data_IF_956008481151
#
_entry.id   IF_956008481151
#
_cell.length_a   1.000
_cell.length_b   1.000
_cell.length_c   1.000
_cell.angle_alpha   90.00
_cell.angle_beta   90.00
_cell.angle_gamma   90.00
#
_symmetry.space_group_name_H-M   'P 1'
#
loop_
_entity.id
_entity.type
_entity.pdbx_description
1 polymer ?
#
# COMPACT_ATOMS: atom_id res chain seq x y z
N UNK A 1 -11.66 -10.53 -12.28
CA UNK A 1 -10.24 -10.44 -12.81
C UNK A 1 -9.77 -9.47 -11.63
N UNK A 2 -10.10 -8.34 -11.35
CA UNK A 2 -9.50 -7.68 -10.56
C UNK A 2 -9.01 -7.73 -9.15
N UNK A 3 -9.92 -9.38 -8.70
CA UNK A 3 -9.30 -9.51 -7.44
C UNK A 3 -8.08 -10.44 -7.31
N UNK A 4 -6.56 -9.78 -6.93
CA UNK A 4 -5.23 -10.66 -7.43
C UNK A 4 -5.18 -11.64 -6.30
N UNK A 5 -5.36 -11.30 -4.50
CA UNK A 5 -5.32 -11.85 -3.69
C UNK A 5 -6.22 -11.95 -2.49
N UNK A 6 -6.19 -12.87 -1.76
CA UNK A 6 -7.21 -12.90 -1.05
C UNK A 6 -6.72 -12.68 0.32
N UNK A 7 -7.01 -11.67 1.53
CA UNK A 7 -6.68 -11.15 3.03
C UNK A 7 -7.41 -12.20 3.30
N UNK A 8 -6.81 -12.85 4.59
CA UNK A 8 -7.75 -13.31 5.77
C UNK A 8 -8.40 -12.36 6.75
N UNK A 9 -7.71 -10.61 6.80
CA UNK A 9 -8.29 -9.97 7.89
C UNK A 9 -6.93 -9.03 8.08
N UNK A 10 -7.24 -8.61 8.91
CA UNK A 10 -6.06 -7.20 9.86
C UNK A 10 -5.82 -7.29 11.09
N UNK A 11 -5.09 -6.94 11.59
CA UNK A 11 -4.39 -7.12 13.06
C UNK A 11 -5.25 -8.33 14.19
N UNK A 12 -5.43 -8.79 13.96
CA UNK A 12 -6.39 -10.11 14.61
C UNK A 12 -5.67 -10.93 15.22
N UNK A 13 -4.19 -10.88 15.79
CA UNK A 13 -3.55 -12.08 16.34
C UNK A 13 -3.10 -13.08 14.68
N UNK A 14 -2.64 -14.61 15.85
CA UNK A 14 -2.57 -15.48 14.70
C UNK A 14 -3.00 -16.63 15.85
N UNK A 15 -3.64 -17.48 14.99
CA UNK A 15 -4.17 -18.89 15.56
C UNK A 15 -4.64 -20.11 14.72
N UNK A 16 -5.30 -21.10 15.09
CA UNK A 16 -5.67 -21.84 14.68
C UNK A 16 -7.10 -21.51 13.52
N UNK A 17 -7.69 -21.16 14.02
CA UNK A 17 -8.73 -20.36 13.16
C UNK A 17 -8.19 -19.91 11.68
N UNK A 18 -7.04 -19.27 11.60
CA UNK A 18 -6.70 -18.27 10.50
C UNK A 18 -5.88 -19.96 9.70
N UNK A 19 -5.31 -20.53 10.23
CA UNK A 19 -4.83 -21.95 9.77
C UNK A 19 -5.65 -23.00 8.79
N UNK A 20 -7.18 -23.06 9.39
CA UNK A 20 -8.09 -23.62 8.90
C UNK A 20 -8.99 -22.82 7.88
N UNK A 21 -8.86 -21.49 8.08
CA UNK A 21 -9.38 -20.66 6.87
C UNK A 21 -8.57 -20.42 6.23
N UNK A 22 -6.92 -20.41 5.81
CA UNK A 22 -6.25 -20.68 4.92
C UNK A 22 -6.27 -21.67 3.77
N UNK A 23 -6.82 -22.74 4.95
CA UNK A 23 -6.93 -24.12 4.31
C UNK A 23 -7.78 -24.46 3.32
N UNK A 24 -8.81 -23.68 3.71
CA UNK A 24 -10.23 -23.65 3.01
C UNK A 24 -10.61 -22.76 2.53
N UNK A 25 -9.94 -21.41 1.59
CA UNK A 25 -9.68 -20.46 0.93
C UNK A 25 -8.95 -21.16 -0.19
N UNK A 26 -7.51 -22.33 0.05
CA UNK A 26 -7.05 -22.66 -1.21
C UNK A 26 -7.37 -24.20 -1.66
N UNK A 27 -8.63 -24.28 -0.82
CA UNK A 27 -9.62 -25.56 -1.40
C UNK A 27 -10.63 -25.07 -2.27
N UNK A 28 -10.86 -23.70 -2.08
CA UNK A 28 -11.66 -22.79 -2.90
C UNK A 28 -11.24 -22.54 -3.98
N UNK A 29 -10.15 -21.76 -3.62
CA UNK A 29 -9.59 -20.80 -4.67
C UNK A 29 -8.17 -21.55 -5.19
N UNK A 30 -7.38 -22.20 -5.94
CA UNK A 30 -6.28 -22.41 -5.96
C UNK A 30 -5.05 -21.41 -6.80
N UNK A 31 -5.90 -20.75 -7.75
CA UNK A 31 -5.51 -19.64 -8.48
C UNK A 31 -5.06 -18.83 -8.10
N UNK A 32 -5.81 -18.00 -6.63
CA UNK A 32 -4.61 -16.49 -6.03
C UNK A 32 -4.00 -17.15 -4.99
N UNK A 33 -2.95 -16.43 -4.39
CA UNK A 33 -2.40 -16.25 -3.24
C UNK A 33 -3.35 -15.83 -2.17
N UNK A 34 -3.42 -16.26 -0.56
CA UNK A 34 -3.40 -15.86 0.53
C UNK A 34 -2.86 -15.18 1.26
N UNK A 35 -2.71 -14.11 1.88
CA UNK A 35 -2.17 -13.42 2.49
C UNK A 35 -2.61 -12.71 4.04
N UNK A 36 -2.24 -13.02 5.05
CA UNK A 36 -1.81 -12.83 6.33
C UNK A 36 -0.97 -11.93 7.00
N UNK A 37 -1.08 -10.60 7.41
CA UNK A 37 0.27 -10.03 7.76
C UNK A 37 0.28 -10.62 9.51
N UNK A 38 -0.10 -11.35 10.23
CA UNK A 38 -0.14 -11.52 11.70
C UNK A 38 0.89 -13.42 11.48
N UNK A 39 0.47 -13.75 10.66
CA UNK A 39 1.01 -15.21 9.88
C UNK A 39 2.61 -15.13 10.17
N UNK A 40 2.93 -13.71 9.72
CA UNK A 40 4.41 -13.51 9.03
C UNK A 40 4.92 -14.33 7.82
N UNK A 41 5.97 -15.47 8.34
CA UNK A 41 6.56 -16.14 7.43
C UNK A 41 5.97 -17.53 7.55
N UNK A 42 4.44 -17.67 8.51
CA UNK A 42 4.52 -19.03 8.63
C UNK A 42 3.61 -19.87 7.23
N UNK A 43 3.37 -21.20 7.38
CA UNK A 43 2.85 -22.03 6.11
C UNK A 43 1.45 -21.45 5.73
N UNK A 44 0.60 -21.02 6.30
CA UNK A 44 -0.68 -20.06 6.58
C UNK A 44 -0.77 -18.90 5.55
N UNK A 45 0.43 -18.60 4.79
CA UNK A 45 -0.01 -16.72 3.85
C UNK A 45 1.50 -17.63 3.33
N UNK A 46 0.75 -17.23 1.91
CA UNK A 46 1.26 -17.26 0.38
C UNK A 46 2.92 -16.23 0.51
N UNK A 47 2.60 -15.60 0.96
CA UNK A 47 3.19 -13.65 1.24
C UNK A 47 3.45 -13.26 2.39
N UNK A 48 4.87 -13.09 2.81
CA UNK A 48 5.29 -11.95 3.91
C UNK A 48 4.74 -10.80 3.51
N UNK A 49 3.82 -10.54 4.76
CA UNK A 49 3.25 -9.32 4.14
C UNK A 49 3.14 -8.59 5.29
N UNK A 50 4.36 -7.96 5.51
CA UNK A 50 3.99 -6.69 7.12
C UNK A 50 4.12 -5.69 6.83
N UNK A 51 3.28 -5.03 7.55
CA UNK A 51 3.38 -3.30 7.55
C UNK A 51 4.22 -2.43 8.05
N UNK A 52 4.96 -1.36 7.29
CA UNK A 52 5.48 -0.27 7.56
C UNK A 52 7.01 -0.33 7.77
N UNK A 53 7.65 -1.58 7.21
CA UNK A 53 9.08 -2.18 7.24
C UNK A 53 9.88 -1.06 6.71
N UNK A 54 11.05 -0.87 7.16
CA UNK A 54 11.94 0.39 6.97
C UNK A 54 12.74 -0.45 5.11
N UNK A 55 13.38 0.38 4.96
CA UNK A 55 14.69 0.07 3.97
C UNK A 55 15.15 -0.79 4.24
N UNK A 56 15.96 -1.05 5.64
CA UNK A 56 16.91 -1.88 5.64
C UNK A 56 16.09 -3.21 5.87
N UNK A 57 15.00 -3.23 6.48
CA UNK A 57 14.68 -4.51 6.94
C UNK A 57 13.99 -5.02 5.53
N UNK A 58 13.70 -4.46 4.53
CA UNK A 58 12.91 -5.21 3.15
C UNK A 58 14.55 -5.93 2.41
N UNK A 59 15.28 -4.47 2.22
CA UNK A 59 16.73 -5.02 1.67
C UNK A 59 17.66 -6.34 2.37
N UNK A 60 17.30 -6.10 3.60
CA UNK A 60 17.99 -7.65 4.36
C UNK A 60 17.24 -8.79 3.70
N UNK A 61 15.73 -8.64 4.01
CA UNK A 61 15.19 -9.65 3.36
C UNK A 61 15.01 -9.95 2.34
N UNK A 62 15.08 -9.36 1.41
CA UNK A 62 15.60 -9.63 -0.43
C UNK A 62 17.21 -10.28 -0.90
N UNK A 63 17.96 -10.41 0.19
CA UNK A 63 19.01 -10.85 0.16
C UNK A 63 19.62 -12.25 0.71
N UNK A 64 18.06 -12.32 1.56
CA UNK A 64 18.34 -13.82 2.24
C UNK A 64 17.91 -14.83 1.01
N UNK A 65 17.31 -14.42 -0.44
CA UNK A 65 17.13 -15.33 -1.30
C UNK A 65 15.81 -16.10 -0.53
N UNK A 66 14.79 -15.16 -0.54
CA UNK A 66 13.83 -15.83 0.33
C UNK A 66 12.55 -16.66 -0.24
N UNK A 67 11.84 -17.71 -0.23
CA UNK A 67 10.93 -18.40 -0.89
C UNK A 67 9.77 -18.14 -1.23
N UNK A 68 9.41 -17.13 -0.36
CA UNK A 68 8.35 -15.89 -0.63
C UNK A 68 8.79 -14.50 -0.77
N UNK A 69 7.82 -14.15 -1.88
CA UNK A 69 7.67 -12.71 -1.59
C UNK A 69 7.49 -11.89 -0.83
N UNK A 70 7.99 -11.02 -0.86
CA UNK A 70 7.58 -9.49 0.11
C UNK A 70 6.29 -8.42 -0.81
N UNK A 71 5.60 -8.20 0.21
CA UNK A 71 4.67 -7.21 -0.25
C UNK A 71 4.39 -6.29 1.16
N UNK A 72 5.10 -4.86 1.31
CA UNK A 72 4.32 -4.15 2.07
C UNK A 72 2.78 -4.29 2.11
N UNK A 73 1.61 -5.01 3.13
CA UNK A 73 0.76 -4.77 3.28
C UNK A 73 0.13 -3.22 3.53
N UNK A 74 0.92 -2.64 4.37
CA UNK A 74 0.76 -1.11 4.63
C UNK A 74 1.97 -0.33 4.38
N UNK A 75 2.28 0.37 4.07
CA UNK A 75 3.09 1.45 3.84
C UNK A 75 3.21 2.75 3.31
N UNK A 76 3.95 4.20 3.92
CA UNK A 76 4.04 5.18 3.22
C UNK A 76 2.48 6.16 3.54
N UNK A 77 2.41 5.76 4.65
CA UNK A 77 0.61 6.22 5.50
C UNK A 77 0.50 7.54 5.08
N UNK A 78 -0.48 7.85 4.59
CA UNK A 78 -0.65 9.32 3.85
C UNK A 78 -1.43 10.52 4.13
N UNK A 79 -1.28 10.29 6.17
CA UNK A 79 -2.01 11.17 6.67
C UNK A 79 -0.87 12.24 6.85
N UNK A 80 -1.77 13.45 6.57
CA UNK A 80 -0.89 15.15 6.66
C UNK A 80 -0.27 15.45 5.84
N UNK A 81 1.25 16.01 6.10
CA UNK A 81 2.83 15.93 5.03
C UNK A 81 3.20 14.41 5.60
N UNK A 82 3.10 13.87 4.90
CA UNK A 82 3.86 12.32 4.83
C UNK A 82 4.08 11.99 3.12
N UNK A 83 4.26 10.44 2.85
CA UNK A 83 4.79 9.60 1.72
C UNK A 83 5.90 10.00 1.24
N UNK A 84 6.94 10.76 2.59
CA UNK A 84 8.66 11.08 2.09
C UNK A 84 9.20 9.48 1.71
N UNK A 85 10.16 10.08 1.01
CA UNK A 85 11.45 8.98 0.55
C UNK A 85 10.71 7.43 -0.18
N UNK A 86 9.35 7.92 -0.98
CA UNK A 86 8.80 6.63 -1.63
C UNK A 86 9.58 6.28 -3.03
N UNK A 87 10.86 7.18 -3.19
CA UNK A 87 11.17 6.58 -4.12
C UNK A 87 11.82 5.39 -3.95
N UNK A 88 12.85 5.93 -2.69
CA UNK A 88 13.99 4.84 -1.92
C UNK A 88 13.40 3.95 -1.88
N UNK A 89 12.29 3.80 -1.72
CA UNK A 89 11.16 2.31 -1.84
C UNK A 89 11.55 1.54 -2.52
N UNK A 90 11.23 2.23 -3.92
CA UNK A 90 10.74 1.56 -5.05
C UNK A 90 12.11 1.63 -5.96
N UNK A 91 13.51 2.54 -5.27
CA UNK A 91 14.61 1.71 -5.75
C UNK A 91 15.51 0.25 -5.33
N UNK A 92 14.69 0.21 -3.75
CA UNK A 92 14.83 -1.20 -3.29
C UNK A 92 14.41 -2.34 -3.88
N UNK A 93 12.98 -2.03 -4.14
CA UNK A 93 11.98 -2.78 -4.93
C UNK A 93 12.27 -3.64 -6.09
N UNK A 94 12.24 -2.34 -7.20
CA UNK A 94 13.24 -2.65 -8.14
C UNK A 94 14.05 -3.43 -8.23
N UNK A 95 14.93 -3.55 -7.77
CA UNK A 95 16.00 -4.25 -7.60
C UNK A 95 16.41 -5.89 -7.07
N UNK A 96 15.08 -6.41 -6.51
CA UNK A 96 15.20 -7.34 -6.00
C UNK A 96 13.38 -8.16 -6.25
N UNK A 97 13.81 -8.80 -7.02
CA UNK A 97 12.50 -9.69 -7.10
C UNK A 97 11.65 -10.55 -6.34
N UNK A 98 12.03 -10.28 -4.90
CA UNK A 98 11.29 -11.01 -3.67
C UNK A 98 10.73 -9.96 -3.36
N UNK A 99 10.63 -8.51 -3.78
CA UNK A 99 10.08 -7.50 -3.79
C UNK A 99 9.06 -7.47 -4.89
N UNK A 100 7.85 -7.47 -3.74
CA UNK A 100 6.73 -7.52 -5.28
C UNK A 100 5.91 -5.96 -4.68
N UNK A 101 6.34 -4.97 -3.80
CA UNK A 101 5.62 -3.56 -4.10
C UNK A 101 5.05 -3.54 -2.39
N UNK A 102 3.97 -2.75 -2.49
CA UNK A 102 3.07 -2.66 -1.39
C UNK A 102 1.79 -1.40 -1.30
N UNK A 103 1.04 -1.56 -0.49
CA UNK A 103 -0.19 -0.86 -0.57
C UNK A 103 -0.03 0.45 0.21
N UNK A 104 -0.02 1.51 -0.24
CA UNK A 104 0.00 2.66 0.46
C UNK A 104 -1.13 2.42 1.71
N UNK A 105 -1.43 3.14 2.89
CA UNK A 105 -2.22 3.46 3.48
C UNK A 105 -2.30 4.88 3.93
N UNK A 106 -3.58 6.10 3.29
CA UNK A 106 -4.51 4.68 2.52
C UNK A 106 -4.68 5.60 0.75
N UNK A 107 -6.02 5.41 0.31
CA UNK A 107 -6.53 5.57 -0.89
C UNK A 107 -7.15 7.53 -0.64
N UNK A 108 -8.18 7.06 0.05
CA UNK A 108 -9.20 7.91 0.03
C UNK A 108 -9.38 8.93 1.71
N UNK A 109 -9.22 9.61 2.36
CA UNK A 109 -9.39 9.86 3.42
C UNK A 109 -11.15 9.63 3.53
N UNK A 110 -11.07 8.77 5.16
CA UNK A 110 -12.53 8.69 5.28
C UNK A 110 -13.21 9.13 6.10
N UNK A 111 -13.26 10.51 5.91
CA UNK A 111 -14.09 11.76 5.90
C UNK A 111 -15.31 11.50 5.48
N UNK A 112 -16.35 12.16 6.51
CA UNK A 112 -18.41 12.33 5.90
C UNK A 112 -18.38 13.86 6.46
N UNK A 113 -18.87 13.74 4.98
CA UNK A 113 -19.60 15.13 5.09
C UNK A 113 -20.48 15.87 5.97
N UNK A 114 -20.86 16.77 6.42
CA UNK A 114 -21.33 17.40 7.43
C UNK A 114 -21.56 19.13 7.55
N UNK A 115 -22.99 19.41 8.03
CA UNK A 115 -22.52 21.09 8.01
C UNK A 115 -22.59 21.26 9.70
N UNK A 116 -22.28 22.16 10.00
CA UNK A 116 -22.05 23.12 11.23
C UNK A 116 -23.52 23.70 11.35
N UNK A 117 -23.70 24.54 12.73
CA UNK A 117 -25.11 25.00 13.31
C UNK A 117 -25.16 26.40 12.36
N UNK A 118 -24.29 26.61 11.83
CA UNK A 118 -24.27 28.12 11.05
C UNK A 118 -24.38 27.86 9.31
N UNK A 119 -24.76 26.18 8.89
CA UNK A 119 -24.83 26.28 7.65
C UNK A 119 -23.74 25.52 6.97
N UNK A 120 -22.23 25.90 7.47
CA UNK A 120 -21.07 25.27 6.98
C UNK A 120 -20.71 23.96 6.72
N UNK A 121 -20.56 23.73 5.50
CA UNK A 121 -20.17 22.39 5.26
C UNK A 121 -18.20 22.04 5.48
N UNK A 122 -18.11 20.92 6.25
CA UNK A 122 -17.27 20.70 6.39
C UNK A 122 -16.88 18.94 6.31
N UNK A 123 -15.50 18.36 6.23
CA UNK A 123 -15.44 16.92 6.50
C UNK A 123 -15.27 16.55 7.99
N UNK A 124 -15.92 15.82 8.27
CA UNK A 124 -16.05 15.30 9.82
C UNK A 124 -15.39 14.16 9.98
N UNK A 125 -14.98 13.69 10.89
CA UNK A 125 -14.23 12.71 11.77
C UNK A 125 -14.57 12.21 13.38
N UNK A 126 -14.05 11.08 13.55
CA UNK A 126 -14.46 10.99 14.92
C UNK A 126 -15.04 11.87 16.36
N UNK A 127 -14.22 12.74 16.57
CA UNK A 127 -15.21 13.54 17.66
C UNK A 127 -16.40 14.26 17.23
N UNK A 128 -16.51 14.47 16.03
CA UNK A 128 -17.57 15.76 15.13
C UNK A 128 -18.73 14.90 15.41
N UNK A 129 -18.90 13.93 15.60
CA UNK A 129 -20.55 13.24 15.76
C UNK A 129 -21.08 12.71 17.02
N UNK A 130 -22.36 13.97 17.28
CA UNK A 130 -23.17 13.79 18.37
C UNK A 130 -23.57 12.44 18.96
N UNK A 131 -22.87 12.35 20.35
CA UNK A 131 -23.03 11.13 20.96
C UNK A 131 -22.11 9.86 21.03
N UNK A 132 -20.92 10.43 20.58
CA UNK A 132 -19.71 9.45 20.87
C UNK A 132 -18.96 9.99 22.24
N UNK A 133 -19.93 9.43 23.20
CA UNK A 133 -19.45 9.06 23.96
C UNK A 133 -18.02 7.73 24.33
N UNK A 134 -17.67 7.07 23.08
CA UNK A 134 -17.07 6.19 22.84
C UNK A 134 -15.69 6.88 22.17
N UNK A 135 -14.42 6.41 22.82
CA UNK A 135 -13.07 6.27 22.45
C UNK A 135 -13.38 6.54 20.70
N UNK A 136 -11.95 7.44 20.60
CA UNK A 136 -12.21 7.90 19.09
C UNK A 136 -10.56 7.91 18.45
N UNK A 137 -10.33 7.60 17.47
CA UNK A 137 -8.85 8.24 16.88
C UNK A 137 -8.63 9.88 16.32
N UNK A 138 -9.56 10.55 16.72
CA UNK A 138 -10.00 12.15 15.86
C UNK A 138 -9.78 11.71 14.44
N UNK A 139 -8.76 12.55 13.90
CA UNK A 139 -8.48 12.87 12.52
C UNK A 139 -7.67 11.25 11.47
N UNK A 140 -7.31 10.34 12.66
CA UNK A 140 -6.69 9.02 12.20
C UNK A 140 -6.86 8.85 10.78
N UNK A 141 -8.27 9.35 10.31
CA UNK A 141 -9.01 8.80 9.05
C UNK A 141 -8.94 9.45 8.47
N UNK A 142 -8.38 10.51 8.28
CA UNK A 142 -7.50 11.56 7.07
C UNK A 142 -6.40 11.25 6.55
N UNK A 143 -6.27 10.25 5.98
CA UNK A 143 -5.02 9.25 5.93
C UNK A 143 -4.80 9.09 4.09
N UNK A 144 -5.92 9.65 3.07
CA UNK A 144 -5.60 9.41 1.66
C UNK A 144 -4.98 9.78 0.90
N UNK A 145 -4.62 9.53 0.11
CA UNK A 145 -3.86 10.38 -1.44
C UNK A 145 -4.73 11.40 -2.10
N UNK A 146 -6.18 10.92 -1.85
CA UNK A 146 -6.68 12.26 -2.06
C UNK A 146 -8.02 12.28 -1.32
N UNK A 147 -8.36 13.95 -0.74
CA UNK A 147 -9.73 13.89 0.01
C UNK A 147 -11.23 12.72 -0.36
N UNK A 148 -11.79 13.20 0.79
CA UNK A 148 -13.27 11.97 0.94
C UNK A 148 -14.26 12.95 -0.22
N UNK A 149 -13.63 14.14 -1.12
CA UNK A 149 -14.17 14.52 -2.39
C UNK A 149 -13.36 14.25 -3.71
N UNK A 150 -12.37 13.43 -3.32
CA UNK A 150 -11.35 12.80 -4.87
C UNK A 150 -11.01 13.71 -5.16
N UNK A 151 -10.56 15.49 -4.67
CA UNK A 151 -9.66 16.21 -4.71
C UNK A 151 -8.31 15.63 -4.32
N UNK A 152 -7.01 15.62 -5.28
CA UNK A 152 -5.94 14.72 -4.86
C UNK A 152 -5.38 15.93 -3.81
N UNK A 153 -4.79 15.38 -2.96
CA UNK A 153 -3.80 15.73 -1.96
C UNK A 153 -2.07 16.18 -2.55
N UNK A 154 -1.36 17.09 -1.60
CA UNK A 154 -0.31 17.02 -2.43
C UNK A 154 0.52 16.15 -2.86
N UNK A 155 0.89 15.25 -1.95
CA UNK A 155 1.58 14.07 -2.26
C UNK A 155 1.16 12.72 -2.91
N UNK A 156 -0.03 12.80 -3.42
CA UNK A 156 -0.22 12.01 -4.32
C UNK A 156 0.44 12.24 -6.17
N UNK A 157 1.28 13.67 -6.03
CA UNK A 157 2.31 13.83 -7.44
C UNK A 157 3.38 12.73 -7.37
N UNK A 158 3.69 13.11 -5.94
CA UNK A 158 4.98 12.34 -5.49
C UNK A 158 4.56 10.02 -5.84
N UNK A 159 3.60 10.02 -5.83
CA UNK A 159 3.07 8.56 -6.16
C UNK A 159 3.10 7.98 -6.91
N UNK A 160 2.01 9.64 -8.00
CA UNK A 160 2.68 9.26 -9.36
C UNK A 160 3.67 9.62 -10.46
N UNK A 161 4.71 9.90 -9.67
CA UNK A 161 5.72 10.03 -10.30
C UNK A 161 6.40 8.72 -9.73
N UNK A 162 7.06 8.39 -8.99
CA UNK A 162 7.60 6.96 -8.55
C UNK A 162 6.76 5.52 -9.03
N UNK A 163 5.46 6.00 -9.76
CA UNK A 163 4.82 5.06 -10.03
C UNK A 163 4.91 4.54 -11.52
N UNK A 164 5.21 5.90 -11.71
CA UNK A 164 5.37 5.68 -13.59
C UNK A 164 6.20 4.66 -14.11
N UNK A 165 5.55 3.78 -15.13
CA UNK A 165 5.42 2.64 -15.61
C UNK A 165 7.07 3.36 -16.38
N UNK A 166 7.13 3.84 -17.13
CA UNK A 166 7.83 4.54 -18.07
C UNK A 166 9.05 5.32 -17.38
N UNK A 167 10.44 5.08 -17.55
CA UNK A 167 11.84 5.87 -16.73
C UNK A 167 12.46 6.42 -17.78
N UNK A 168 12.57 8.05 -17.78
CA UNK A 168 13.28 8.36 -18.43
C UNK A 168 14.68 8.97 -17.78
N UNK A 169 16.28 8.54 -18.30
CA UNK A 169 17.56 8.89 -17.77
C UNK A 169 17.96 9.61 -19.28
N UNK A 170 18.64 10.56 -18.45
CA UNK A 170 19.66 11.84 -19.11
C UNK A 170 21.05 10.87 -19.79
N UNK A 171 21.54 10.35 -20.75
CA UNK A 171 22.52 10.21 -21.02
C UNK A 171 23.46 10.63 -21.79
N UNK A 172 23.52 11.88 -22.55
CA UNK A 172 23.99 12.65 -22.96
C UNK A 172 23.07 13.69 -24.12
N UNK A 173 22.73 14.81 -22.71
CA UNK A 173 21.67 15.59 -23.36
C UNK A 173 22.10 16.75 -24.44
N UNK A 174 24.08 17.23 -24.43
CA UNK A 174 24.36 17.83 -25.79
C UNK A 174 24.16 17.32 -26.76
N UNK A 175 23.75 15.89 -27.18
CA UNK A 175 23.71 15.14 -28.26
C UNK A 175 22.25 14.89 -28.51
N UNK A 176 21.13 14.91 -27.23
CA UNK A 176 19.91 14.61 -27.47
C UNK A 176 19.71 13.26 -27.12
N UNK A 177 20.73 12.75 -26.15
CA UNK A 177 20.59 11.55 -26.22
C UNK A 177 19.75 11.02 -24.38
N UNK A 178 18.49 10.21 -24.84
CA UNK A 178 17.73 9.88 -23.24
C UNK A 178 18.01 8.69 -23.79
N UNK A 179 17.82 8.06 -22.38
CA UNK A 179 17.31 5.99 -22.25
C UNK A 179 15.78 6.16 -21.70
N UNK A 180 14.83 5.58 -22.29
CA UNK A 180 13.68 5.67 -22.08
C UNK A 180 13.88 3.99 -21.99
N UNK A 181 13.10 3.34 -19.93
CA UNK A 181 12.93 1.85 -19.55
C UNK A 181 11.73 1.88 -19.51
N UNK A 182 10.89 1.24 -20.15
CA UNK A 182 9.75 0.07 -20.16
C UNK A 182 9.98 -0.84 -18.86
N UNK A 183 8.86 0.02 -17.69
CA UNK A 183 8.61 -1.03 -16.18
C UNK A 183 7.93 -1.61 -16.15
N UNK A 184 6.73 -1.89 -17.65
CA UNK A 184 5.34 -2.39 -17.67
C UNK A 184 6.24 -3.97 -17.49
N UNK A 185 5.26 -5.22 -16.41
CA UNK A 185 5.48 -6.34 -16.41
C UNK A 185 4.70 -7.00 -17.99
N UNK A 186 4.10 -6.72 -18.37
CA UNK A 186 2.90 -7.11 -19.26
C UNK A 186 2.66 -6.25 -20.88
N UNK A 187 3.07 -5.51 -21.01
CA UNK A 187 2.78 -4.12 -22.18
C UNK A 187 4.53 -3.91 -22.52
N UNK A 188 4.14 -3.88 -24.24
CA UNK A 188 5.55 -3.41 -24.79
C UNK A 188 5.20 -1.77 -25.06
N UNK A 189 5.79 -1.26 -25.86
CA UNK A 189 5.85 0.46 -25.59
C UNK A 189 5.78 0.32 -27.75
N UNK A 190 5.76 -0.78 -28.13
CA UNK A 190 5.60 -0.75 -29.65
C UNK A 190 3.88 -0.28 -30.13
#
# INVERSE_FOLDING_TARGET
PSIIMWSMGNEAGDGDNFKKLYKWIKKRDTTRPVVYEPAKEKSHTDITFPMYKNLEYISDYAKTNPKKPLILCEYAHAMGNSVGNLQDYWDVIDNYKSLQGGFIWDFVDQTIYKSNDSGIGYWGYGGDFKGSFYENDSNFCANGLVAADRTPNPHLNEVKKVYQPIKFEAIDLSNGKIKITNKYNFKNLD
#
